data_IF_090770794761
#
_entry.id   IF_090770794761
#
_cell.length_a   1.000
_cell.length_b   1.000
_cell.length_c   1.000
_cell.angle_alpha   90.00
_cell.angle_beta   90.00
_cell.angle_gamma   90.00
#
_symmetry.space_group_name_H-M   'P 1'
#
loop_
_entity.id
_entity.type
_entity.pdbx_description
1 polymer ?
#
# COMPACT_ATOMS: atom_id res chain seq x y z
N UNK A 1 -12.95 -18.17 66.93
CA UNK A 1 -12.33 -18.76 65.93
C UNK A 1 -12.93 -18.73 64.72
N UNK A 2 -12.12 -17.60 63.75
CA UNK A 2 -12.72 -17.20 62.32
C UNK A 2 -12.15 -18.42 61.01
N UNK A 3 -12.58 -18.76 60.55
CA UNK A 3 -12.94 -20.02 59.70
C UNK A 3 -11.29 -19.51 58.52
N UNK A 4 -10.21 -19.51 58.51
CA UNK A 4 -9.34 -18.97 57.73
C UNK A 4 -9.18 -19.73 56.19
N UNK A 5 -10.15 -20.69 56.01
CA UNK A 5 -10.14 -21.47 55.09
C UNK A 5 -10.58 -20.97 53.28
N UNK A 6 -11.72 -19.79 53.58
CA UNK A 6 -12.40 -19.30 52.86
C UNK A 6 -12.11 -18.00 51.79
N UNK A 7 -10.13 -17.77 52.60
CA UNK A 7 -9.75 -16.86 51.74
C UNK A 7 -9.04 -16.76 50.49
N UNK A 8 -8.46 -17.85 50.56
CA UNK A 8 -7.69 -18.27 49.44
C UNK A 8 -8.27 -18.51 47.73
N UNK A 9 -9.78 -18.72 48.00
CA UNK A 9 -10.20 -19.52 46.37
C UNK A 9 -10.70 -17.96 45.82
N UNK A 10 -11.18 -17.28 46.73
CA UNK A 10 -12.02 -15.82 46.17
C UNK A 10 -10.58 -15.00 45.27
N UNK A 11 -9.39 -15.18 45.76
CA UNK A 11 -8.01 -14.37 45.46
C UNK A 11 -7.76 -14.80 44.12
N UNK A 12 -7.60 -16.34 44.00
CA UNK A 12 -7.60 -16.73 42.49
C UNK A 12 -8.41 -16.49 41.23
N UNK A 13 -9.41 -16.65 41.85
CA UNK A 13 -10.85 -16.56 41.08
C UNK A 13 -10.55 -14.96 40.08
N UNK A 14 -10.90 -13.74 41.25
CA UNK A 14 -10.03 -12.37 40.86
C UNK A 14 -8.88 -12.04 40.33
N UNK A 15 -7.69 -12.81 40.17
CA UNK A 15 -6.75 -12.78 39.31
C UNK A 15 -6.79 -13.45 37.86
N UNK A 16 -7.78 -14.74 37.86
CA UNK A 16 -7.87 -15.15 36.81
C UNK A 16 -9.02 -14.19 35.86
N UNK A 17 -9.49 -13.75 36.23
CA UNK A 17 -10.55 -12.74 35.19
C UNK A 17 -9.89 -11.32 35.07
N UNK A 18 -8.78 -11.00 35.41
CA UNK A 18 -7.95 -9.49 35.03
C UNK A 18 -6.86 -9.76 33.64
N UNK A 19 -6.79 -11.06 33.72
CA UNK A 19 -6.04 -11.67 32.71
C UNK A 19 -6.46 -12.40 31.51
N UNK A 20 -8.17 -12.12 31.10
CA UNK A 20 -8.61 -12.72 29.89
C UNK A 20 -8.91 -11.07 28.96
N UNK A 21 -8.87 -9.99 29.97
CA UNK A 21 -8.88 -8.60 29.48
C UNK A 21 -7.90 -7.41 29.07
N UNK A 22 -6.91 -8.23 28.56
CA UNK A 22 -5.62 -7.90 27.95
C UNK A 22 -5.43 -7.93 26.29
N UNK A 23 -6.38 -8.49 25.89
CA UNK A 23 -6.02 -8.85 23.98
C UNK A 23 -7.02 -8.17 23.81
N UNK A 24 -7.36 -6.89 24.19
CA UNK A 24 -8.37 -5.77 23.83
C UNK A 24 -7.46 -4.77 23.08
N UNK A 25 -6.15 -4.52 22.63
CA UNK A 25 -5.33 -3.61 21.57
C UNK A 25 -4.92 -4.02 20.39
N UNK A 26 -5.55 -3.22 19.22
CA UNK A 26 -5.60 -3.78 18.01
C UNK A 26 -6.11 -4.43 17.04
N UNK A 27 -7.01 -4.44 16.89
CA UNK A 27 -7.69 -4.22 15.54
C UNK A 27 -7.15 -3.17 15.33
N UNK A 28 -5.86 -3.25 14.16
CA UNK A 28 -4.96 -2.71 13.68
C UNK A 28 -6.21 -2.87 12.23
N UNK A 29 -6.47 -1.83 11.70
CA UNK A 29 -7.57 -2.06 10.86
C UNK A 29 -6.69 -2.35 9.66
N UNK A 30 -6.54 -3.27 9.79
CA UNK A 30 -5.70 -4.09 8.25
C UNK A 30 -6.21 -3.14 7.07
N UNK A 31 -5.68 -2.01 6.77
CA UNK A 31 -6.00 -1.32 5.51
C UNK A 31 -5.81 -2.36 4.36
N UNK A 32 -6.87 -3.32 4.23
CA UNK A 32 -6.58 -4.23 3.21
C UNK A 32 -5.76 -3.82 2.29
N UNK A 33 -4.67 -4.61 1.97
CA UNK A 33 -3.72 -4.15 1.09
C UNK A 33 -4.66 -4.62 -0.25
N UNK A 34 -4.62 -3.92 -1.25
CA UNK A 34 -5.49 -3.95 -2.87
C UNK A 34 -4.59 -2.99 -4.06
N UNK A 35 -5.09 -3.39 -5.17
CA UNK A 35 -4.46 -2.87 -6.27
C UNK A 35 -4.30 -1.25 -6.13
N UNK A 36 -5.86 -0.66 -5.89
CA UNK A 36 -6.09 0.51 -5.62
C UNK A 36 -5.67 1.49 -4.31
N UNK A 37 -5.38 1.17 -3.25
CA UNK A 37 -4.32 1.34 -2.74
C UNK A 37 -2.78 1.60 -2.65
N UNK A 38 -2.27 0.34 -3.72
CA UNK A 38 -0.90 0.86 -4.21
C UNK A 38 -0.76 1.68 -5.67
N UNK A 39 -1.97 1.76 -5.94
CA UNK A 39 -1.98 2.93 -6.84
C UNK A 39 -2.11 4.38 -6.14
N UNK A 40 -2.76 4.60 -5.54
CA UNK A 40 -2.95 5.49 -4.58
C UNK A 40 -1.55 5.93 -3.53
N UNK A 41 -0.96 5.01 -3.42
CA UNK A 41 0.17 5.24 -2.77
C UNK A 41 1.51 5.82 -3.85
N UNK A 42 1.25 5.11 -4.87
CA UNK A 42 2.64 5.39 -6.16
C UNK A 42 1.88 6.85 -6.53
N UNK A 43 0.86 7.32 -7.09
CA UNK A 43 0.51 8.70 -7.10
C UNK A 43 1.08 9.43 -5.85
N UNK A 44 1.12 8.87 -4.95
CA UNK A 44 1.31 10.40 -3.63
C UNK A 44 2.84 10.20 -3.43
N UNK A 45 3.64 8.97 -3.71
CA UNK A 45 5.20 8.98 -3.50
C UNK A 45 5.73 9.88 -5.34
N UNK A 46 4.98 9.51 -5.98
CA UNK A 46 5.31 10.43 -7.27
C UNK A 46 5.18 11.91 -6.80
N UNK A 47 4.06 11.78 -6.55
CA UNK A 47 3.38 14.04 -6.47
C UNK A 47 4.68 14.44 -5.44
N UNK A 48 5.15 13.31 -4.69
CA UNK A 48 6.37 13.56 -3.21
C UNK A 48 7.18 13.66 -3.47
N UNK A 49 7.92 13.32 -4.68
CA UNK A 49 9.54 13.00 -5.53
C UNK A 49 10.11 12.23 -4.12
N UNK A 50 9.42 11.25 -3.89
CA UNK A 50 9.50 9.83 -3.27
C UNK A 50 10.34 8.41 -3.58
N UNK A 51 11.38 8.69 -4.63
CA UNK A 51 11.38 7.78 -5.80
C UNK A 51 12.20 6.28 -4.90
N UNK A 52 12.69 6.65 -3.47
CA UNK A 52 13.06 5.46 -2.98
C UNK A 52 11.36 4.68 -2.19
N UNK A 53 10.31 4.87 -2.04
CA UNK A 53 8.95 4.77 -1.79
C UNK A 53 8.13 4.03 -2.67
N UNK A 54 8.69 4.43 -4.37
CA UNK A 54 8.23 4.12 -5.83
C UNK A 54 8.65 2.97 -5.71
N UNK A 55 10.26 2.81 -5.33
CA UNK A 55 10.76 1.52 -5.65
C UNK A 55 10.44 0.92 -4.66
N UNK A 56 9.47 0.67 -3.79
CA UNK A 56 9.40 -0.51 -2.74
C UNK A 56 7.68 -0.87 -3.17
N UNK A 57 6.99 -0.30 -3.28
CA UNK A 57 5.88 -0.15 -4.40
C UNK A 57 5.61 -1.48 -5.53
N UNK A 58 7.45 -1.76 -6.31
CA UNK A 58 7.63 -2.57 -7.33
C UNK A 58 7.76 -4.15 -7.08
N UNK A 59 7.20 -4.68 -8.09
CA UNK A 59 6.96 -6.26 -7.64
C UNK A 59 8.63 -6.87 -7.77
N UNK A 60 9.05 -7.51 -6.94
CA UNK A 60 10.28 -8.41 -7.38
C UNK A 60 11.05 -8.67 -8.79
N UNK A 61 9.81 -9.22 -9.69
CA UNK A 61 10.32 -8.98 -11.30
C UNK A 61 10.59 -7.75 -11.85
N UNK A 62 9.49 -6.71 -11.42
CA UNK A 62 10.12 -5.35 -12.05
C UNK A 62 11.34 -4.50 -11.44
N UNK A 63 11.66 -5.13 -10.40
CA UNK A 63 13.09 -4.54 -9.47
C UNK A 63 14.54 -4.81 -10.02
N UNK A 64 13.87 -6.02 -11.38
CA UNK A 64 14.89 -6.44 -11.97
C UNK A 64 15.42 -5.59 -13.02
N UNK A 65 15.18 -4.96 -13.53
CA UNK A 65 14.48 -3.87 -14.71
C UNK A 65 15.28 -2.57 -13.75
N UNK A 66 15.24 -2.50 -12.97
CA UNK A 66 15.87 -1.14 -12.28
C UNK A 66 15.88 -1.06 -11.07
N UNK A 67 17.13 -0.49 -11.00
CA UNK A 67 17.74 -0.07 -9.67
C UNK A 67 17.20 1.30 -8.92
N UNK A 68 17.19 1.15 -7.24
CA UNK A 68 16.57 2.29 -6.60
C UNK A 68 16.86 3.93 -7.24
N UNK A 69 18.26 3.86 -7.32
CA UNK A 69 19.06 5.12 -7.77
C UNK A 69 18.21 5.73 -9.41
N UNK A 70 17.41 4.62 -9.99
CA UNK A 70 17.39 4.48 -11.65
C UNK A 70 15.66 5.63 -11.25
N UNK A 71 15.45 4.90 -10.18
CA UNK A 71 13.88 5.34 -10.06
C UNK A 71 13.75 6.87 -9.46
N UNK A 72 14.84 6.80 -8.26
CA UNK A 72 14.87 7.86 -8.09
C UNK A 72 15.39 9.41 -8.74
N UNK A 73 16.39 8.89 -9.77
CA UNK A 73 16.74 10.35 -11.04
C UNK A 73 15.97 10.47 -11.67
N UNK A 74 15.03 9.34 -12.24
CA UNK A 74 13.69 9.71 -13.23
C UNK A 74 12.74 10.57 -12.44
N UNK A 75 12.15 10.03 -11.24
CA UNK A 75 11.01 11.16 -10.41
C UNK A 75 11.93 12.25 -9.75
N UNK A 76 13.00 12.21 -9.59
CA UNK A 76 13.52 13.91 -9.47
C UNK A 76 14.11 14.84 -10.46
N UNK A 77 14.66 14.12 -11.74
CA UNK A 77 13.69 14.47 -12.80
C UNK A 77 12.99 15.10 -13.97
N UNK A 78 11.93 14.63 -13.03
CA UNK A 78 10.64 15.26 -14.01
C UNK A 78 10.15 16.59 -13.55
N UNK A 79 9.42 17.21 -14.04
CA UNK A 79 8.59 18.39 -14.28
C UNK A 79 6.84 18.43 -14.12
N UNK A 80 6.85 16.49 -14.04
CA UNK A 80 5.41 16.44 -14.07
C UNK A 80 4.77 15.99 -12.54
N UNK A 81 3.12 16.40 -12.70
CA UNK A 81 2.73 16.12 -11.51
C UNK A 81 1.33 15.10 -11.91
N UNK A 82 0.92 14.20 -11.15
CA UNK A 82 -0.02 13.51 -11.15
C UNK A 82 -1.28 14.34 -10.44
N UNK A 83 -2.50 15.06 -11.28
CA UNK A 83 -2.89 16.10 -10.58
C UNK A 83 -4.62 14.73 -10.67
N UNK A 84 -4.85 14.36 -11.27
CA UNK A 84 -6.11 12.84 -11.32
C UNK A 84 -5.85 11.72 -11.54
N UNK A 85 -6.74 11.20 -11.34
CA UNK A 85 -6.53 9.54 -11.92
C UNK A 85 -8.32 8.74 -11.63
N UNK A 86 -8.38 8.09 -12.74
CA UNK A 86 -10.02 7.50 -13.11
C UNK A 86 -9.43 5.55 -12.96
N UNK A 87 -9.72 4.98 -12.32
CA UNK A 87 -10.30 3.50 -12.39
C UNK A 87 -11.27 3.42 -13.45
N UNK A 88 -11.41 3.26 -14.87
CA UNK A 88 -12.05 2.48 -15.39
C UNK A 88 -12.38 1.53 -15.63
N UNK A 89 -11.41 0.63 -15.15
CA UNK A 89 -12.18 -0.90 -15.41
C UNK A 89 -11.25 -1.89 -14.48
N UNK A 90 -11.54 -2.73 -13.70
CA UNK A 90 -10.58 -3.79 -13.14
C UNK A 90 -10.65 -5.31 -13.24
N UNK A 91 -9.58 -5.97 -14.02
CA UNK A 91 -9.71 -7.36 -13.96
C UNK A 91 -8.86 -7.97 -13.16
N UNK A 92 -9.10 -9.06 -12.53
CA UNK A 92 -8.84 -9.56 -11.30
C UNK A 92 -8.57 -11.14 -11.77
N UNK A 93 -7.31 -11.54 -11.82
CA UNK A 93 -7.28 -13.12 -12.25
C UNK A 93 -5.91 -13.77 -11.41
N UNK A 94 -6.78 -14.62 -10.16
CA UNK A 94 -6.02 -14.82 -9.35
C UNK A 94 -5.00 -14.03 -8.29
N UNK A 95 -4.17 -13.85 -8.18
CA UNK A 95 -2.91 -12.77 -7.94
C UNK A 95 -2.56 -11.88 -8.89
N UNK A 96 -3.41 -12.14 -9.44
CA UNK A 96 -3.14 -10.85 -10.71
C UNK A 96 -4.04 -9.80 -10.95
N UNK A 97 -3.65 -8.46 -10.83
CA UNK A 97 -5.15 -7.27 -11.01
C UNK A 97 -4.53 -6.64 -12.01
N UNK A 98 -5.35 -6.55 -13.00
CA UNK A 98 -5.15 -5.21 -14.12
C UNK A 98 -5.94 -4.08 -13.77
N UNK A 99 -5.37 -2.74 -13.62
CA UNK A 99 -6.53 -1.43 -13.85
C UNK A 99 -6.16 -0.93 -14.78
N UNK A 100 -7.28 -0.81 -16.31
CA UNK A 100 -7.11 0.34 -17.14
C UNK A 100 -7.30 1.45 -15.86
N UNK A 101 -6.47 2.55 -15.82
CA UNK A 101 -6.45 3.95 -15.62
C UNK A 101 -6.49 5.15 -16.28
N UNK A 102 -7.46 5.96 -16.81
CA UNK A 102 -7.27 7.13 -17.00
C UNK A 102 -6.15 8.16 -15.82
N UNK A 103 -4.85 8.32 -15.95
CA UNK A 103 -3.82 9.50 -15.19
C UNK A 103 -4.13 10.61 -16.20
N UNK A 104 -4.11 12.00 -15.31
CA UNK A 104 -3.98 13.55 -15.56
C UNK A 104 -2.86 13.72 -14.86
N UNK A 105 -1.87 13.94 -16.10
CA UNK A 105 -1.08 14.75 -15.86
C UNK A 105 -0.76 16.53 -15.83
N UNK A 106 0.12 16.88 -14.59
CA UNK A 106 0.09 18.45 -15.14
C UNK A 106 2.06 18.50 -15.05
N UNK A 107 1.50 19.95 -16.29
CA UNK A 107 3.43 19.71 -17.44
C UNK A 107 3.05 21.13 -17.38
N UNK A 108 4.07 22.13 -16.68
CA UNK A 108 3.97 24.10 -16.96
C UNK A 108 2.68 24.45 -17.35
N UNK A 109 1.25 24.07 -16.53
CA UNK A 109 0.02 24.83 -16.29
C UNK A 109 -1.12 23.93 -17.44
N UNK A 110 -0.41 22.84 -18.58
CA UNK A 110 -1.19 21.68 -19.20
C UNK A 110 -1.65 20.84 -18.68
N UNK A 111 -3.06 20.55 -18.52
CA UNK A 111 -3.28 18.79 -18.27
C UNK A 111 -3.31 17.81 -19.81
N UNK A 112 -2.53 16.71 -19.55
CA UNK A 112 -2.97 15.94 -20.37
C UNK A 112 -3.32 14.09 -20.09
N UNK A 113 -4.09 13.87 -20.50
CA UNK A 113 -5.09 12.87 -19.59
C UNK A 113 -4.63 11.47 -20.79
N UNK A 114 -3.81 10.45 -20.08
CA UNK A 114 -3.62 9.66 -20.88
C UNK A 114 -4.20 8.00 -20.27
N UNK A 115 -4.61 7.00 -21.15
CA UNK A 115 -4.87 6.00 -20.59
C UNK A 115 -4.02 4.86 -20.18
N UNK A 116 -3.89 3.93 -18.84
CA UNK A 116 -3.12 3.19 -19.09
C UNK A 116 -3.25 1.68 -18.76
N UNK A 117 -2.91 0.67 -19.04
CA UNK A 117 -3.18 -0.66 -18.53
C UNK A 117 -1.98 -0.74 -17.61
N UNK A 118 -2.04 -0.85 -15.72
CA UNK A 118 -1.29 -1.11 -14.61
C UNK A 118 -1.34 -2.41 -14.07
N UNK A 119 -0.92 -3.37 -14.53
CA UNK A 119 -0.48 -4.44 -13.58
C UNK A 119 -0.44 -4.66 -12.20
N UNK A 120 -0.64 -5.00 -11.19
CA UNK A 120 -0.41 -5.47 -9.73
C UNK A 120 -0.68 -6.94 -9.56
N UNK A 121 0.74 -7.28 -8.80
CA UNK A 121 1.05 -8.05 -8.33
C UNK A 121 0.89 -8.64 -7.05
N UNK A 122 0.34 -9.63 -6.29
CA UNK A 122 0.01 -10.23 -5.26
C UNK A 122 1.03 -10.96 -4.62
N UNK A 123 2.68 -10.44 -3.91
CA UNK A 123 3.64 -10.97 -3.46
C UNK A 123 3.96 -10.68 -2.22
N UNK A 124 4.34 -11.27 -1.16
CA UNK A 124 5.01 -11.20 0.31
C UNK A 124 3.69 -10.31 0.98
N UNK A 125 2.50 -10.73 0.67
CA UNK A 125 1.36 -10.30 1.81
C UNK A 125 0.98 -8.93 1.17
N UNK A 126 1.21 -8.28 0.02
CA UNK A 126 1.66 -6.95 -0.66
C UNK A 126 0.76 -6.97 -2.26
N UNK A 127 0.12 -6.32 -2.40
CA UNK A 127 0.14 -5.65 -4.22
C UNK A 127 0.82 -4.67 -4.19
N UNK A 128 2.18 -5.40 -5.37
CA UNK A 128 3.29 -4.35 -6.06
C UNK A 128 2.82 -4.29 -7.60
N UNK A 129 3.07 -3.21 -7.78
CA UNK A 129 3.17 -2.89 -8.97
C UNK A 129 4.00 -3.79 -10.00
N UNK A 130 3.66 -4.46 -11.47
CA UNK A 130 4.44 -5.13 -12.21
C UNK A 130 4.15 -4.25 -13.45
N UNK A 131 3.98 -3.33 -13.40
CA UNK A 131 4.17 -2.76 -15.44
C UNK A 131 4.78 -1.23 -14.55
N UNK A 132 5.30 -0.73 -16.00
CA UNK A 132 6.45 0.05 -16.59
C UNK A 132 6.05 1.60 -16.40
N UNK A 133 5.17 1.61 -15.33
CA UNK A 133 4.14 2.95 -15.32
C UNK A 133 5.24 4.35 -15.39
N UNK A 134 6.62 4.31 -14.95
CA UNK A 134 7.66 5.31 -15.11
C UNK A 134 7.98 5.74 -16.31
N UNK A 135 7.44 4.75 -17.40
CA UNK A 135 8.06 5.12 -18.63
C UNK A 135 7.08 5.71 -19.44
N UNK A 136 6.08 5.80 -18.99
CA UNK A 136 5.08 6.56 -19.96
C UNK A 136 4.77 7.76 -19.90
N UNK A 137 5.51 8.54 -19.26
CA UNK A 137 5.21 10.05 -18.76
C UNK A 137 5.04 10.69 -20.33
N UNK A 138 4.25 11.75 -20.12
CA UNK A 138 3.64 12.01 -21.71
C UNK A 138 4.86 12.56 -22.21
#
# INVERSE_FOLDING_TARGET
MVNLKMRKKNLILVTLVLLVLMFSFGCTESITSNPENTLKKYVIYYNGIQGDDIYDLFSNDLKKEYSKDQIHNIVYATDYSISDYEIIEKTVTDKVTTLNVDITWDMEGIHITNNYNIEFVFEDDEWKINSNVIRYHP
#
